data_IF_588314289764
#
_entry.id   IF_588314289764
#
_cell.length_a   1.000
_cell.length_b   1.000
_cell.length_c   1.000
_cell.angle_alpha   90.00
_cell.angle_beta   90.00
_cell.angle_gamma   90.00
#
_symmetry.space_group_name_H-M   'P 1'
#
loop_
_entity.id
_entity.type
_entity.pdbx_description
1 polymer ?
#
# COMPACT_ATOMS: atom_id res chain seq x y z
N UNK A 1 53.05 -24.28 -10.74
CA UNK A 1 52.45 -22.94 -9.89
C UNK A 1 50.81 -23.18 -10.76
N UNK A 2 49.78 -22.82 -10.37
CA UNK A 2 48.66 -22.53 -10.90
C UNK A 2 48.04 -22.00 -10.04
N UNK A 3 47.68 -20.65 -10.29
CA UNK A 3 47.29 -19.61 -9.37
C UNK A 3 45.54 -20.07 -8.68
N UNK A 4 44.81 -20.10 -7.89
CA UNK A 4 43.56 -20.52 -7.66
C UNK A 4 42.73 -18.69 -8.25
N UNK A 5 41.58 -18.41 -8.68
CA UNK A 5 40.98 -17.79 -8.92
C UNK A 5 40.67 -17.58 -7.62
N UNK A 6 40.52 -16.01 -7.03
CA UNK A 6 40.21 -15.64 -5.87
C UNK A 6 38.84 -14.81 -6.61
N UNK A 7 37.58 -15.56 -5.71
CA UNK A 7 36.33 -14.73 -5.48
C UNK A 7 36.48 -12.83 -6.03
N UNK A 8 35.61 -12.35 -6.67
CA UNK A 8 35.77 -11.12 -7.78
C UNK A 8 34.99 -10.71 -6.13
N UNK A 9 35.94 -9.21 -5.98
CA UNK A 9 35.41 -8.14 -4.60
C UNK A 9 33.74 -7.85 -4.93
N UNK A 10 33.25 -8.14 -3.79
CA UNK A 10 31.83 -8.04 -3.23
C UNK A 10 31.32 -6.87 -3.49
N UNK A 11 30.35 -6.67 -4.54
CA UNK A 11 30.05 -5.38 -5.06
C UNK A 11 28.91 -4.96 -4.28
N UNK A 12 28.50 -5.64 -2.74
CA UNK A 12 27.61 -4.92 -1.90
C UNK A 12 28.08 -3.94 -1.52
N UNK A 13 29.27 -3.22 -1.61
CA UNK A 13 29.64 -1.95 -1.57
C UNK A 13 28.13 -0.88 -1.70
N UNK A 14 27.93 -0.70 -2.66
CA UNK A 14 26.69 -0.11 -2.94
C UNK A 14 25.42 -0.38 -2.29
N UNK A 15 25.46 -0.80 -1.71
CA UNK A 15 24.00 -1.58 -0.53
C UNK A 15 24.36 -1.16 0.67
N UNK A 16 25.44 -0.45 0.90
CA UNK A 16 26.05 -0.44 2.33
C UNK A 16 26.05 0.92 2.36
N UNK A 17 26.37 2.07 1.51
CA UNK A 17 26.46 3.40 1.07
C UNK A 17 25.41 4.40 1.63
N UNK A 18 24.47 3.34 0.84
CA UNK A 18 23.35 4.04 0.69
C UNK A 18 22.16 4.37 2.28
N UNK A 19 23.04 3.50 3.19
CA UNK A 19 21.77 2.99 4.40
C UNK A 19 22.53 4.42 6.11
N UNK A 20 23.13 4.99 5.83
CA UNK A 20 22.84 5.93 7.13
C UNK A 20 22.43 7.44 6.55
N UNK A 21 21.23 7.24 5.98
CA UNK A 21 19.95 8.06 6.18
C UNK A 21 19.89 7.97 7.70
N UNK A 22 20.02 8.75 8.26
CA UNK A 22 19.32 9.08 9.64
C UNK A 22 17.85 9.11 9.50
N UNK A 23 17.11 8.22 10.28
CA UNK A 23 15.52 7.83 10.32
C UNK A 23 15.26 9.25 10.32
N UNK A 24 14.45 10.42 10.02
CA UNK A 24 13.52 11.43 10.58
C UNK A 24 13.27 11.31 11.95
N UNK A 25 13.39 12.13 12.88
CA UNK A 25 12.83 11.90 13.93
C UNK A 25 11.44 12.27 14.12
N UNK A 26 10.53 11.01 13.98
CA UNK A 26 9.07 11.24 14.63
C UNK A 26 8.67 12.44 15.21
N UNK A 27 9.68 12.96 16.12
CA UNK A 27 9.68 13.88 17.20
C UNK A 27 9.19 15.03 16.05
N UNK A 28 8.22 15.77 16.71
CA UNK A 28 7.98 17.54 15.82
C UNK A 28 8.44 18.32 16.90
N UNK A 29 9.41 19.74 15.96
CA UNK A 29 10.42 20.13 16.73
C UNK A 29 9.38 20.99 18.14
N UNK A 30 9.73 21.66 19.04
CA UNK A 30 8.75 21.81 20.05
C UNK A 30 8.60 23.38 19.62
N UNK A 31 7.40 23.69 19.56
CA UNK A 31 6.55 25.07 18.75
C UNK A 31 7.42 25.83 20.17
N UNK A 32 8.08 27.14 19.21
CA UNK A 32 8.37 28.29 19.77
C UNK A 32 7.15 28.85 20.44
N UNK A 33 7.20 28.66 21.84
CA UNK A 33 6.49 29.19 23.04
C UNK A 33 6.75 30.75 22.58
N UNK A 34 5.96 31.50 22.40
CA UNK A 34 5.91 32.84 22.42
C UNK A 34 5.67 33.86 24.05
N UNK A 35 6.62 33.98 24.50
CA UNK A 35 6.43 34.62 25.87
C UNK A 35 5.29 35.23 26.46
N UNK A 36 4.41 34.15 27.04
CA UNK A 36 3.21 35.16 28.40
C UNK A 36 3.08 33.57 29.22
N UNK A 37 2.95 33.84 30.16
CA UNK A 37 2.12 33.16 31.33
C UNK A 37 2.92 31.75 31.43
N UNK A 38 3.38 31.77 33.14
CA UNK A 38 4.37 30.92 34.01
C UNK A 38 2.54 29.48 33.98
N UNK A 39 2.85 28.81 33.69
CA UNK A 39 2.29 27.21 34.31
C UNK A 39 3.09 26.46 34.69
N UNK A 40 2.55 25.18 35.47
CA UNK A 40 3.72 24.76 36.62
C UNK A 40 3.93 23.51 35.74
N UNK A 41 5.42 22.90 35.31
CA UNK A 41 6.02 21.85 35.93
C UNK A 41 5.40 20.82 35.81
N UNK A 42 4.80 20.13 34.72
CA UNK A 42 4.75 18.50 34.65
C UNK A 42 6.15 18.28 33.90
N UNK A 43 7.06 17.24 34.46
CA UNK A 43 8.16 16.97 33.95
C UNK A 43 7.79 15.84 33.20
N UNK A 44 8.43 16.06 31.82
CA UNK A 44 8.70 15.07 31.28
C UNK A 44 9.99 14.22 31.06
N UNK A 45 10.09 13.54 31.67
CA UNK A 45 11.02 12.67 31.93
C UNK A 45 11.58 11.66 30.85
N UNK A 46 11.69 11.98 29.93
CA UNK A 46 12.42 11.01 28.67
C UNK A 46 13.98 10.62 29.47
N UNK A 47 13.72 9.49 30.90
CA UNK A 47 14.96 9.00 31.25
C UNK A 47 14.99 7.68 30.75
N UNK A 48 15.39 7.13 29.47
CA UNK A 48 16.42 6.68 28.88
C UNK A 48 16.95 5.98 29.25
N UNK A 49 17.46 5.46 30.45
CA UNK A 49 18.74 4.99 30.99
C UNK A 49 19.19 3.78 29.96
N UNK A 50 20.38 4.22 29.32
CA UNK A 50 21.41 3.54 28.62
C UNK A 50 22.18 3.00 29.41
N UNK A 51 21.49 1.49 29.71
CA UNK A 51 22.79 0.38 30.63
C UNK A 51 22.70 -0.61 29.77
N UNK A 52 23.99 -0.42 29.02
CA UNK A 52 24.85 -1.44 28.68
C UNK A 52 25.12 -2.02 29.66
N UNK A 53 24.76 -4.11 29.39
CA UNK A 53 25.02 -4.93 30.35
C UNK A 53 24.86 -6.29 29.81
N UNK A 54 25.85 -6.70 28.88
CA UNK A 54 26.48 -8.12 28.73
C UNK A 54 25.87 -9.49 29.07
N UNK A 55 25.10 -9.77 28.31
CA UNK A 55 24.68 -11.58 28.33
C UNK A 55 24.93 -11.85 27.45
N UNK A 56 25.51 -12.32 26.87
CA UNK A 56 25.96 -14.31 26.60
C UNK A 56 25.16 -14.64 25.84
N UNK A 57 26.12 -14.90 24.80
CA UNK A 57 25.41 -15.91 23.55
C UNK A 57 25.42 -17.42 23.68
N UNK A 58 24.43 -17.90 23.79
CA UNK A 58 23.40 -19.05 23.97
C UNK A 58 23.03 -19.43 22.20
N UNK A 59 23.54 -20.35 21.76
CA UNK A 59 23.59 -20.87 20.09
C UNK A 59 22.01 -21.74 20.69
N UNK A 60 20.94 -21.18 19.80
CA UNK A 60 19.97 -21.71 19.73
C UNK A 60 19.77 -22.14 18.50
N UNK A 61 19.73 -22.88 17.64
CA UNK A 61 19.34 -23.08 16.30
C UNK A 61 17.93 -23.99 16.70
N UNK A 62 16.98 -23.57 16.58
CA UNK A 62 15.66 -23.76 15.45
C UNK A 62 14.58 -22.65 15.78
N UNK A 63 14.31 -22.05 14.43
CA UNK A 63 12.83 -22.85 14.12
C UNK A 63 12.61 -21.36 13.69
N UNK A 64 11.89 -21.43 12.28
CA UNK A 64 10.70 -20.19 11.93
C UNK A 64 10.68 -19.02 11.05
N UNK A 65 11.47 -19.05 9.64
CA UNK A 65 11.43 -18.37 8.48
C UNK A 65 9.98 -17.40 9.16
N UNK A 66 10.08 -16.42 9.65
CA UNK A 66 9.01 -15.43 10.14
C UNK A 66 8.03 -15.12 9.01
N UNK A 67 7.94 -15.75 8.10
CA UNK A 67 6.79 -15.62 6.91
C UNK A 67 5.60 -15.92 7.52
N UNK A 68 5.02 -15.01 8.18
CA UNK A 68 3.46 -14.70 9.57
C UNK A 68 2.82 -15.09 7.92
N UNK A 69 2.43 -16.54 8.76
CA UNK A 69 0.88 -16.91 7.69
C UNK A 69 -0.19 -15.77 7.17
N UNK A 70 -0.52 -16.11 6.56
CA UNK A 70 -1.86 -15.07 5.93
C UNK A 70 -2.56 -14.07 7.08
N UNK A 71 -2.15 -14.79 8.20
CA UNK A 71 -2.86 -14.11 9.40
C UNK A 71 -2.19 -13.33 10.67
N UNK A 72 -0.77 -13.23 10.11
CA UNK A 72 0.14 -12.95 10.89
C UNK A 72 0.21 -11.45 10.67
N UNK A 73 0.33 -11.30 9.26
CA UNK A 73 0.81 -9.94 8.77
C UNK A 73 -0.28 -8.85 8.75
N UNK A 74 -1.53 -9.29 8.99
CA UNK A 74 -3.34 -8.71 8.92
C UNK A 74 -2.79 -7.65 10.24
N UNK A 75 -2.44 -8.03 11.55
CA UNK A 75 -2.00 -7.87 13.03
C UNK A 75 -1.48 -6.39 12.80
N UNK A 76 -0.07 -6.76 12.02
CA UNK A 76 0.58 -5.75 11.78
C UNK A 76 0.16 -4.61 10.97
N UNK A 77 -0.34 -5.36 9.47
CA UNK A 77 -0.38 -4.31 8.69
C UNK A 77 -1.68 -3.18 9.29
N UNK A 78 -3.05 -3.96 10.40
CA UNK A 78 -3.96 -2.81 10.94
C UNK A 78 -2.83 -2.10 11.16
N UNK A 79 -2.32 -2.52 12.86
CA UNK A 79 -1.88 -1.58 13.56
C UNK A 79 -0.74 -0.24 12.92
N UNK A 80 -0.61 -0.75 11.65
CA UNK A 80 0.20 0.65 10.71
C UNK A 80 -0.74 1.40 10.10
N UNK A 81 -2.29 0.37 9.75
CA UNK A 81 -3.20 1.42 8.84
C UNK A 81 -3.87 1.94 10.18
N UNK A 82 -3.87 1.87 11.43
CA UNK A 82 -4.60 2.39 12.38
C UNK A 82 -4.05 3.40 12.71
N UNK A 83 -2.83 3.24 13.00
CA UNK A 83 -1.36 4.68 13.78
C UNK A 83 -1.10 5.46 12.38
N UNK A 84 -1.43 5.44 11.20
CA UNK A 84 -1.19 5.96 10.15
C UNK A 84 -3.07 6.98 9.97
N UNK A 85 -3.87 6.23 10.13
CA UNK A 85 -5.34 6.89 10.51
C UNK A 85 -5.06 8.09 11.43
N UNK A 86 -4.90 7.21 12.80
CA UNK A 86 -4.66 8.26 13.64
C UNK A 86 -4.25 9.59 13.46
N UNK A 87 -2.86 9.30 13.23
CA UNK A 87 -2.08 10.36 12.68
C UNK A 87 -2.48 11.50 11.56
N UNK A 88 -2.72 10.68 10.69
CA UNK A 88 -3.54 11.63 9.45
C UNK A 88 -4.17 12.28 9.70
N UNK A 89 -5.36 11.93 10.68
CA UNK A 89 -7.09 12.41 11.44
C UNK A 89 -6.62 13.93 12.28
N UNK A 90 -4.97 13.55 12.87
CA UNK A 90 -4.48 14.69 14.00
C UNK A 90 -3.91 15.20 13.06
N UNK A 91 -3.30 15.16 11.89
CA UNK A 91 -2.60 16.31 11.13
C UNK A 91 -4.24 17.11 10.26
N UNK A 92 -5.07 16.41 9.76
CA UNK A 92 -6.28 17.41 9.73
C UNK A 92 -6.74 18.26 10.52
N UNK A 93 -6.93 17.91 11.52
CA UNK A 93 -7.45 18.33 12.49
C UNK A 93 -6.86 19.73 13.12
N UNK A 94 -5.40 19.43 13.23
CA UNK A 94 -4.59 20.72 13.40
C UNK A 94 -4.46 21.61 12.17
N UNK A 95 -4.86 21.46 11.09
CA UNK A 95 -4.94 22.62 9.95
C UNK A 95 -6.12 23.49 9.91
N UNK A 96 -6.01 24.58 9.80
CA UNK A 96 -6.87 25.66 9.41
C UNK A 96 -7.99 24.95 8.64
N UNK A 97 -8.92 25.78 8.63
CA UNK A 97 -10.13 25.38 7.40
C UNK A 97 -9.97 25.93 6.24
N UNK A 98 -9.22 27.13 6.25
CA UNK A 98 -8.36 27.33 5.19
C UNK A 98 -7.16 26.53 4.13
N UNK A 99 -6.64 26.12 5.08
CA UNK A 99 -5.77 24.96 4.20
C UNK A 99 -6.19 23.81 4.09
N UNK A 100 -7.18 23.70 5.08
CA UNK A 100 -7.97 22.08 4.60
C UNK A 100 -8.71 22.14 3.08
N UNK A 101 -9.42 23.54 3.17
CA UNK A 101 -10.25 24.10 1.89
C UNK A 101 -8.85 23.65 0.14
N UNK A 102 -7.87 24.18 0.66
CA UNK A 102 -7.05 24.44 -0.37
C UNK A 102 -6.38 23.56 -0.77
N UNK A 103 -6.27 21.57 0.18
CA UNK A 103 -5.76 20.84 -0.01
C UNK A 103 -6.65 19.87 -0.91
N UNK A 104 -7.54 20.14 -0.03
CA UNK A 104 -9.09 19.20 -1.08
C UNK A 104 -9.27 19.76 -2.56
N UNK A 105 -9.08 21.33 -2.54
CA UNK A 105 -9.65 21.82 -3.86
C UNK A 105 -8.11 21.55 -4.93
N UNK A 106 -6.94 20.56 -3.90
CA UNK A 106 -6.27 20.12 -5.34
C UNK A 106 -6.15 19.15 -5.07
N UNK A 107 -6.60 18.39 -4.21
CA UNK A 107 -7.23 16.69 -4.64
C UNK A 107 -8.39 16.33 -5.64
N UNK A 108 -9.52 17.09 -5.34
CA UNK A 108 -10.68 17.39 -6.56
C UNK A 108 -9.77 17.21 -7.93
N UNK A 109 -8.42 18.60 -7.90
CA UNK A 109 -8.39 18.82 -9.43
C UNK A 109 -7.08 17.63 -9.80
N UNK A 110 -6.77 16.62 -9.04
CA UNK A 110 -5.81 15.66 -9.45
C UNK A 110 -6.99 14.35 -9.42
N UNK A 111 -7.78 14.28 -8.94
CA UNK A 111 -9.16 13.45 -8.97
C UNK A 111 -9.33 13.46 -10.30
N UNK A 112 -10.18 14.87 -10.81
CA UNK A 112 -10.31 14.66 -11.91
C UNK A 112 -9.59 14.38 -13.19
N UNK A 113 -8.25 14.66 -12.98
CA UNK A 113 -7.19 14.41 -14.02
C UNK A 113 -6.87 12.96 -14.50
N UNK A 114 -6.82 12.52 -12.65
CA UNK A 114 -7.08 10.55 -12.82
C UNK A 114 -8.17 10.04 -13.46
N UNK A 115 -9.10 10.79 -13.12
CA UNK A 115 -10.32 10.02 -13.65
C UNK A 115 -10.94 10.15 -15.05
N UNK A 116 -10.21 11.36 -15.67
CA UNK A 116 -10.27 11.90 -17.29
C UNK A 116 -8.95 11.26 -18.17
N UNK A 117 -7.91 10.50 -17.25
CA UNK A 117 -7.02 9.63 -17.48
C UNK A 117 -7.58 8.04 -18.27
N UNK A 118 -8.02 7.38 -16.59
CA UNK A 118 -8.65 6.72 -16.95
C UNK A 118 -10.37 5.88 -17.61
N UNK A 119 -10.80 6.89 -18.08
CA UNK A 119 -11.37 7.03 -18.92
C UNK A 119 -11.00 6.65 -20.07
N UNK A 120 -10.10 7.83 -20.54
CA UNK A 120 -9.05 7.70 -22.23
C UNK A 120 -8.71 6.44 -22.14
N UNK A 121 -8.10 5.73 -21.21
CA UNK A 121 -7.59 4.16 -21.47
C UNK A 121 -8.40 3.39 -21.22
N UNK A 122 -9.65 3.75 -21.06
CA UNK A 122 -10.63 2.51 -21.04
C UNK A 122 -11.27 2.63 -22.70
N UNK A 123 -11.53 4.00 -23.25
CA UNK A 123 -11.63 4.30 -24.36
C UNK A 123 -10.82 3.27 -25.21
N UNK A 124 -9.83 3.89 -24.87
CA UNK A 124 -8.20 3.19 -25.93
C UNK A 124 -8.32 1.86 -26.21
N UNK A 125 -8.84 1.70 -24.82
CA UNK A 125 -8.65 -0.52 -24.49
C UNK A 125 -9.24 -1.21 -25.59
N UNK A 126 -10.87 0.35 -25.24
CA UNK A 126 -12.16 -0.49 -26.18
C UNK A 126 -11.68 -0.10 -27.86
N UNK A 127 -10.99 0.85 -28.24
CA UNK A 127 -10.40 0.84 -29.70
C UNK A 127 -8.95 0.10 -29.80
N UNK A 128 -8.82 -0.78 -28.75
CA UNK A 128 -8.01 -1.28 -29.57
C UNK A 128 -7.93 -2.60 -30.21
N UNK A 129 -7.70 -3.58 -31.41
CA UNK A 129 -7.94 -4.78 -31.88
C UNK A 129 -8.63 -5.60 -31.08
N UNK A 130 -7.60 -5.55 -30.36
CA UNK A 130 -8.25 -6.96 -28.90
C UNK A 130 -9.03 -6.48 -28.24
N UNK A 131 -10.09 -5.01 -28.08
CA UNK A 131 -11.03 -4.86 -27.47
C UNK A 131 -12.11 -5.38 -28.91
N UNK A 132 -11.63 -4.68 -30.16
CA UNK A 132 -13.34 -4.78 -31.14
C UNK A 132 -12.91 -6.45 -31.52
N UNK A 133 -11.95 -7.49 -30.79
CA UNK A 133 -11.86 -8.80 -31.08
C UNK A 133 -12.91 -9.54 -29.80
N UNK A 134 -12.94 -8.70 -28.38
CA UNK A 134 -13.33 -9.16 -27.55
C UNK A 134 -14.68 -8.86 -27.90
N UNK A 135 -15.01 -7.54 -28.11
CA UNK A 135 -16.64 -7.31 -28.53
C UNK A 135 -17.25 -8.07 -29.55
N UNK A 136 -16.30 -8.58 -30.53
CA UNK A 136 -16.92 -9.15 -31.72
C UNK A 136 -17.40 -10.83 -31.10
N UNK A 137 -16.17 -11.00 -30.70
CA UNK A 137 -16.30 -12.80 -29.33
C UNK A 137 -17.78 -12.70 -28.91
N UNK A 138 -17.92 -11.39 -27.98
CA UNK A 138 -18.99 -11.48 -26.73
C UNK A 138 -20.29 -11.58 -28.12
N UNK A 139 -20.59 -10.70 -29.02
CA UNK A 139 -21.93 -10.47 -29.98
C UNK A 139 -22.02 -12.29 -30.65
N UNK A 140 -21.11 -13.14 -30.90
CA UNK A 140 -21.05 -14.22 -31.07
C UNK A 140 -21.72 -15.20 -30.42
N UNK A 141 -21.21 -15.03 -29.05
CA UNK A 141 -21.72 -16.48 -27.75
C UNK A 141 -23.14 -15.97 -27.79
N UNK A 142 -23.50 -14.63 -27.87
CA UNK A 142 -24.68 -13.93 -27.00
C UNK A 142 -25.70 -14.09 -28.24
N UNK A 143 -25.29 -14.68 -29.26
CA UNK A 143 -26.15 -15.30 -30.89
C UNK A 143 -26.49 -16.82 -30.58
N UNK A 144 -25.24 -17.66 -29.73
CA UNK A 144 -25.02 -18.87 -29.47
C UNK A 144 -25.58 -19.15 -28.69
N UNK A 145 -26.01 -18.57 -27.26
CA UNK A 145 -26.90 -18.63 -26.78
C UNK A 145 -28.37 -18.32 -26.82
N UNK A 146 -28.53 -17.10 -27.25
CA UNK A 146 -30.08 -17.30 -27.94
C UNK A 146 -30.66 -18.50 -28.73
N UNK A 147 -29.95 -18.76 -29.67
CA UNK A 147 -30.07 -20.14 -30.12
C UNK A 147 -30.07 -21.49 -29.60
N UNK A 148 -29.14 -21.56 -28.62
CA UNK A 148 -29.27 -22.36 -27.39
C UNK A 148 -30.36 -22.47 -26.75
N UNK A 149 -31.04 -21.33 -25.96
CA UNK A 149 -32.44 -21.19 -25.06
C UNK A 149 -33.48 -21.48 -26.01
N UNK A 150 -33.69 -20.93 -27.25
CA UNK A 150 -34.63 -21.43 -27.98
C UNK A 150 -34.81 -22.98 -28.21
N UNK A 151 -33.65 -23.41 -28.92
CA UNK A 151 -33.86 -24.81 -28.87
C UNK A 151 -34.30 -25.91 -27.42
N UNK A 152 -33.05 -25.39 -26.73
CA UNK A 152 -34.11 -26.06 -25.03
C UNK A 152 -35.05 -25.79 -24.80
N UNK A 153 -35.57 -24.62 -25.10
CA UNK A 153 -37.60 -23.92 -24.98
C UNK A 153 -38.35 -25.23 -25.66
N UNK A 154 -37.86 -25.16 -27.08
CA UNK A 154 -38.79 -26.01 -27.77
C UNK A 154 -38.60 -27.67 -27.41
N UNK A 155 -37.20 -28.18 -26.79
CA UNK A 155 -37.12 -29.33 -26.34
C UNK A 155 -38.17 -29.60 -25.07
N UNK A 156 -38.00 -28.50 -24.17
CA UNK A 156 -39.31 -28.68 -22.94
C UNK A 156 -40.55 -28.68 -22.95
N UNK A 157 -41.00 -27.63 -24.00
CA UNK A 157 -42.22 -27.72 -24.96
C UNK A 157 -42.58 -29.40 -25.46
N UNK A 158 -41.53 -30.19 -25.71
CA UNK A 158 -42.15 -31.38 -26.85
C UNK A 158 -42.00 -32.21 -25.56
N UNK A 159 -41.05 -32.45 -24.44
CA UNK A 159 -41.04 -33.49 -23.26
C UNK A 159 -42.10 -33.13 -22.09
N UNK A 160 -42.40 -31.96 -22.59
CA UNK A 160 -43.95 -31.51 -21.63
C UNK A 160 -45.38 -31.92 -22.60
N UNK A 161 -45.51 -32.92 -23.71
CA UNK A 161 -46.33 -33.30 -24.60
C UNK A 161 -46.56 -34.61 -24.80
N UNK A 162 -45.35 -35.34 -24.20
CA UNK A 162 -45.03 -36.65 -24.07
C UNK A 162 -45.35 -37.57 -22.68
#
# INVERSE_FOLDING_TARGET
>A
AKGQPVAPYNTTQFLMEDHDQEEPDLCPPPRKATATFPLPNTNSSCIGDSTEDDLEDEDDETGSDGMGGHDGGEFLQRDFSETYERYHAESLQDMSKQELIKEYMELEKCMSRMEEEHSLRLQVVALTPVGENRDSRIRELEGELEKFKEENQRLLQEREQV
#
